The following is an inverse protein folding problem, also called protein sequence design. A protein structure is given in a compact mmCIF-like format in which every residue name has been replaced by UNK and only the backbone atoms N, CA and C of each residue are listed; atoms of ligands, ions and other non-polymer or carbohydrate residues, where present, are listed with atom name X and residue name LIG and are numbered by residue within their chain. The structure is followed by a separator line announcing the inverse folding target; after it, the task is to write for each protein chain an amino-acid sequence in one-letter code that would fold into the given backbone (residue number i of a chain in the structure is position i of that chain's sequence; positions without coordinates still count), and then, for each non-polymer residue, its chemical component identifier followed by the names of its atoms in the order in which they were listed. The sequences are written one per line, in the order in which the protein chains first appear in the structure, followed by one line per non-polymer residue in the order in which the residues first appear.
data_IF_312356813347
#
_entry.id   IF_312356813347
#
_cell.length_a   1.000
_cell.length_b   1.000
_cell.length_c   1.000
_cell.angle_alpha   90.00
_cell.angle_beta   90.00
_cell.angle_gamma   90.00
#
_symmetry.space_group_name_H-M   'P 1'
#
loop_
_entity.id
_entity.type
_entity.pdbx_description
1 polymer ?
#
# COMPACT_ATOMS: atom_id res chain seq x y z
N UNK A 1 22.38 -2.45 3.42
CA UNK A 1 21.93 -2.40 4.23
C UNK A 1 20.24 -2.72 3.84
N UNK A 2 19.53 -2.09 2.94
CA UNK A 2 18.15 -2.05 2.48
C UNK A 2 17.46 -3.65 2.32
N UNK A 3 18.34 -4.49 2.32
CA UNK A 3 17.66 -5.75 2.16
C UNK A 3 17.50 -6.66 3.61
N UNK A 4 18.23 -5.84 4.79
CA UNK A 4 17.78 -6.39 6.12
C UNK A 4 17.02 -5.65 6.59
N UNK A 5 16.88 -4.19 6.48
CA UNK A 5 15.52 -3.28 6.90
C UNK A 5 14.00 -3.82 6.24
N UNK A 6 14.36 -4.28 5.15
CA UNK A 6 13.19 -4.30 4.20
C UNK A 6 12.61 -6.04 5.25
N UNK A 7 13.33 -6.68 5.13
CA UNK A 7 13.40 -8.25 5.73
C UNK A 7 12.54 -7.89 7.21
N UNK A 8 13.61 -7.03 7.96
CA UNK A 8 12.92 -7.29 9.20
C UNK A 8 11.44 -6.31 9.56
N UNK A 9 11.07 -5.56 8.79
CA UNK A 9 9.97 -4.82 8.55
C UNK A 9 8.74 -6.32 8.34
N UNK A 10 8.98 -6.57 6.82
CA UNK A 10 8.06 -8.45 6.98
C UNK A 10 7.84 -9.29 7.91
N UNK A 11 9.18 -9.64 8.44
CA UNK A 11 9.44 -10.63 9.46
C UNK A 11 7.96 -9.48 10.94
N UNK A 12 8.36 -8.46 11.29
CA UNK A 12 7.68 -7.39 12.20
C UNK A 12 6.02 -7.98 11.90
N UNK A 13 5.71 -7.88 10.83
CA UNK A 13 4.54 -8.26 10.40
C UNK A 13 3.95 -9.84 10.50
N UNK A 14 4.63 -10.52 10.51
CA UNK A 14 4.65 -11.94 10.88
C UNK A 14 4.12 -12.15 12.28
N UNK A 15 4.58 -11.58 12.99
CA UNK A 15 4.18 -11.56 14.50
C UNK A 15 4.42 -10.28 15.34
N UNK A 16 3.44 -9.85 16.01
CA UNK A 16 2.10 -9.85 16.62
C UNK A 16 0.65 -9.92 15.58
N UNK A 17 0.02 -10.68 14.69
CA UNK A 17 -1.06 -10.40 14.10
C UNK A 17 -2.10 -9.02 14.00
N UNK A 18 -1.99 -8.76 14.87
CA UNK A 18 -2.36 -7.20 15.37
C UNK A 18 -1.59 -6.21 14.77
N UNK A 19 -0.33 -5.77 14.21
CA UNK A 19 0.30 -5.33 13.73
C UNK A 19 0.22 -5.32 12.25
N UNK A 20 -0.41 -6.29 11.79
CA UNK A 20 -0.70 -6.04 10.71
C UNK A 20 -1.90 -5.29 9.77
N UNK A 21 -2.58 -5.88 11.47
CA UNK A 21 -4.02 -4.87 10.92
C UNK A 21 -3.68 -3.33 11.73
N UNK A 22 -2.87 -2.89 12.44
CA UNK A 22 -2.95 -1.58 12.70
C UNK A 22 -1.93 -1.19 11.81
N UNK A 23 -0.93 -1.46 10.92
CA UNK A 23 -0.14 -0.91 9.94
C UNK A 23 -1.10 -0.45 8.94
N UNK A 24 -2.41 -2.09 8.28
CA UNK A 24 -2.73 -1.90 6.96
C UNK A 24 -3.74 -0.99 7.34
N UNK A 25 -4.36 -0.62 8.89
CA UNK A 25 -5.81 0.55 9.10
C UNK A 25 -5.04 1.84 8.62
N UNK A 26 -3.59 1.82 9.48
CA UNK A 26 -3.16 3.21 9.29
C UNK A 26 -2.80 3.81 7.59
N UNK A 27 -2.44 2.68 6.84
CA UNK A 27 -2.13 2.95 5.54
C UNK A 27 -3.31 2.77 4.60
N UNK A 28 -4.38 2.55 5.01
CA UNK A 28 -5.76 2.59 4.16
C UNK A 28 -6.12 3.69 4.36
N UNK A 29 -6.09 4.63 5.85
CA UNK A 29 -6.66 5.79 6.30
C UNK A 29 -5.49 7.17 5.42
N UNK A 30 -4.59 6.78 5.35
CA UNK A 30 -3.61 7.58 4.70
C UNK A 30 -4.05 7.85 3.26
N UNK A 31 -4.31 6.94 2.88
CA UNK A 31 -4.28 6.65 0.94
C UNK A 31 -5.77 6.75 0.54
N UNK A 32 -6.72 7.00 2.16
CA UNK A 32 -8.38 7.86 1.79
C UNK A 32 -8.95 6.11 1.11
N UNK A 33 -8.41 5.14 1.28
CA UNK A 33 -8.95 3.80 0.86
C UNK A 33 -9.82 2.88 2.00
N UNK A 34 -11.04 2.49 1.51
CA UNK A 34 -11.71 1.53 2.51
C UNK A 34 -11.20 0.04 2.60
N UNK A 35 -12.05 -0.89 3.66
CA UNK A 35 -12.15 -1.92 3.65
C UNK A 35 -12.68 -3.01 4.31
N UNK A 36 -13.37 -3.96 3.60
CA UNK A 36 -14.43 -3.96 4.65
C UNK A 36 -13.51 -5.80 5.34
N UNK A 37 -12.57 -6.23 5.00
CA UNK A 37 -12.04 -7.12 5.65
C UNK A 37 -10.16 -6.69 6.52
N UNK A 38 -10.08 -7.60 7.21
CA UNK A 38 -8.70 -7.61 7.96
C UNK A 38 -7.85 -7.41 6.97
N UNK A 39 -6.85 -6.01 6.89
CA UNK A 39 -5.93 -6.29 5.86
C UNK A 39 -4.69 -7.52 5.92
N UNK A 40 -4.55 -8.05 5.36
CA UNK A 40 -3.44 -8.60 5.11
C UNK A 40 -1.89 -8.62 4.64
N UNK A 41 -0.66 -9.46 4.90
CA UNK A 41 0.70 -8.82 4.90
C UNK A 41 0.84 -8.57 3.54
N UNK A 42 0.26 -8.93 2.45
CA UNK A 42 0.76 -8.62 1.19
C UNK A 42 -0.55 -7.27 0.48
N UNK A 43 -1.01 -7.00 1.38
CA UNK A 43 -2.03 -5.94 1.49
C UNK A 43 -1.53 -4.77 2.00
N UNK A 44 -0.81 -5.10 3.10
CA UNK A 44 0.62 -3.77 4.10
C UNK A 44 1.48 -3.54 3.19
N UNK A 45 1.88 -4.64 2.72
CA UNK A 45 3.67 -4.27 1.66
C UNK A 45 3.03 -3.25 0.66
N UNK A 46 1.81 -3.57 0.01
CA UNK A 46 1.36 -3.11 -1.59
C UNK A 46 0.94 -1.23 -0.89
N UNK A 47 0.09 -1.56 -0.03
CA UNK A 47 -0.21 0.29 0.56
C UNK A 47 1.26 0.86 0.99
N UNK A 48 1.70 0.64 1.52
CA UNK A 48 3.42 0.80 2.18
C UNK A 48 4.15 1.70 0.73
N UNK A 49 4.67 0.59 -0.34
CA UNK A 49 4.85 0.62 -1.82
C UNK A 49 3.88 2.23 -2.20
N UNK A 50 2.96 1.64 -2.50
CA UNK A 50 1.85 3.13 -3.31
C UNK A 50 2.03 4.39 -2.33
N UNK A 51 2.16 4.04 -0.82
CA UNK A 51 2.36 5.90 -0.19
C UNK A 51 3.90 6.35 -0.33
N UNK A 52 4.85 5.05 -0.19
CA UNK A 52 6.41 5.76 -0.44
C UNK A 52 6.55 6.20 -1.92
N UNK A 53 5.85 6.02 -3.03
CA UNK A 53 5.24 5.95 -4.20
C UNK A 53 5.53 7.38 -4.84
N UNK A 54 3.89 7.58 -4.04
CA UNK A 54 2.52 8.84 -4.20
C UNK A 54 4.00 10.00 -3.42
N UNK A 55 4.53 9.65 -2.35
CA UNK A 55 5.49 10.73 -1.51
C UNK A 55 6.89 10.97 -2.48
N UNK A 56 7.45 9.79 -2.94
CA UNK A 56 8.51 9.83 -3.75
C UNK A 56 8.36 10.94 -5.01
N UNK A 57 7.59 10.32 -5.63
CA UNK A 57 7.06 10.53 -6.77
C UNK A 57 5.67 11.32 -7.47
N UNK A 58 4.92 11.91 -6.79
CA UNK A 58 3.76 12.74 -6.77
C UNK A 58 3.18 13.09 -8.44
N UNK A 59 3.18 13.21 -9.08
CA UNK A 59 3.21 13.50 -10.48
C UNK A 59 3.30 12.41 -11.23
N UNK A 60 4.20 11.30 -11.12
CA UNK A 60 3.80 10.08 -12.00
C UNK A 60 2.16 9.41 -11.29
N UNK A 61 2.39 9.46 -9.94
CA UNK A 61 1.22 8.75 -9.78
C UNK A 61 0.04 9.09 -10.27
N UNK A 62 -0.38 10.73 -10.06
CA UNK A 62 -1.55 11.07 -10.91
C UNK A 62 -1.70 10.79 -12.59
N UNK A 63 -0.56 10.63 -13.24
CA UNK A 63 -0.32 10.09 -14.22
C UNK A 63 -1.09 8.46 -14.69
N UNK A 64 -0.16 8.06 -13.79
CA UNK A 64 -0.83 6.33 -14.00
C UNK A 64 -2.33 6.01 -13.14
N UNK A 65 -2.61 6.85 -12.20
CA UNK A 65 -4.27 6.91 -11.56
C UNK A 65 -4.84 7.54 -12.89
N UNK A 66 -4.70 8.48 -13.70
CA UNK A 66 -5.67 8.61 -14.78
C UNK A 66 -5.24 7.79 -16.13
N UNK A 67 -4.48 7.08 -16.47
CA UNK A 67 -4.26 5.79 -17.35
C UNK A 67 -5.01 4.91 -17.06
N UNK A 68 -4.96 4.22 -15.55
CA UNK A 68 -6.20 3.40 -15.19
C UNK A 68 -7.54 3.58 -15.55
N UNK A 69 -7.82 5.04 -15.16
CA UNK A 69 -9.25 5.26 -15.17
C UNK A 69 -9.58 5.35 -16.80
N UNK A 70 -8.92 5.97 -17.56
CA UNK A 70 -8.83 6.23 -19.03
C UNK A 70 -9.02 4.45 -19.33
N UNK A 71 -8.31 3.61 -18.77
CA UNK A 71 -8.54 2.23 -19.50
C UNK A 71 -9.65 1.33 -19.07
N UNK A 72 -10.38 1.92 -17.80
CA UNK A 72 -11.40 1.63 -17.28
C UNK A 72 -12.78 1.91 -17.93
N UNK A 73 -12.68 3.31 -18.83
CA UNK A 73 -13.75 3.92 -19.58
C UNK A 73 -13.65 3.14 -20.54
N UNK A 74 -12.65 2.53 -21.18
CA UNK A 74 -12.63 2.05 -22.52
C UNK A 74 -12.58 1.04 -22.62
N UNK A 75 -12.96 0.23 -21.81
CA UNK A 75 -13.28 -1.49 -21.43
C UNK A 75 -15.00 -1.59 -21.56
N UNK A 76 -15.78 -0.29 -21.30
CA UNK A 76 -17.19 -0.87 -21.75
C UNK A 76 -17.88 -0.14 -23.18
#
# INVERSE_FOLDING_TARGET
MWKGDLVAFVVTLEEPPERTLTYGEALREELDLGGTEPPDRSEVLRLALRLGLREAAPDNMETAQKAKQDHATRGL
#
